data_IF_933417090069
#
_entry.id   IF_933417090069
#
_cell.length_a   1.000
_cell.length_b   1.000
_cell.length_c   1.000
_cell.angle_alpha   90.00
_cell.angle_beta   90.00
_cell.angle_gamma   90.00
#
_symmetry.space_group_name_H-M   'P 1'
#
loop_
_entity.id
_entity.type
_entity.pdbx_description
1 polymer ?
#
# COMPACT_ATOMS: atom_id res chain seq x y z
N UNK A 1 30.60 20.85 4.50
CA UNK A 1 29.95 20.05 5.31
C UNK A 1 28.52 20.45 4.82
N UNK A 2 27.96 20.07 3.77
CA UNK A 2 26.59 20.72 3.26
C UNK A 2 25.65 20.46 4.14
N UNK A 3 25.25 21.42 5.31
CA UNK A 3 24.51 21.60 5.77
C UNK A 3 22.93 20.41 5.59
N UNK A 4 22.06 19.23 6.45
CA UNK A 4 21.30 18.87 5.45
C UNK A 4 20.21 19.46 6.36
N UNK A 5 19.64 20.42 5.44
CA UNK A 5 18.32 21.23 5.02
C UNK A 5 17.00 20.60 5.21
N UNK A 6 17.24 19.02 5.36
CA UNK A 6 15.89 17.99 5.66
C UNK A 6 16.11 16.88 6.99
N UNK A 7 14.92 16.91 7.47
CA UNK A 7 15.14 15.62 8.82
C UNK A 7 15.09 14.44 7.90
N UNK A 8 15.31 12.96 7.79
CA UNK A 8 14.59 12.27 7.21
C UNK A 8 12.65 11.93 7.14
N UNK A 9 12.49 12.03 8.32
CA UNK A 9 11.59 11.83 8.42
C UNK A 9 9.87 12.71 7.59
N UNK A 10 11.12 14.27 7.30
CA UNK A 10 10.37 15.31 6.15
C UNK A 10 10.67 15.13 5.01
N UNK A 11 11.85 13.96 4.94
CA UNK A 11 11.96 13.56 3.40
C UNK A 11 10.99 12.60 3.07
N UNK A 12 11.03 11.97 3.83
CA UNK A 12 9.96 11.26 3.88
C UNK A 12 8.55 11.31 3.19
N UNK A 13 8.08 12.49 4.19
CA UNK A 13 6.77 13.34 3.96
C UNK A 13 6.31 13.65 2.62
N UNK A 14 7.47 14.55 2.43
CA UNK A 14 7.44 14.92 1.04
C UNK A 14 7.58 14.35 -0.18
N UNK A 15 8.30 12.84 0.04
CA UNK A 15 8.30 11.89 -1.12
C UNK A 15 6.86 11.39 -1.30
N UNK A 16 6.28 11.24 -0.28
CA UNK A 16 4.86 10.60 0.18
C UNK A 16 3.31 12.02 -0.83
N UNK A 17 3.74 12.92 -0.17
CA UNK A 17 3.20 13.84 -1.08
C UNK A 17 3.47 14.08 -2.45
N UNK A 18 4.48 14.02 -2.92
CA UNK A 18 4.88 13.93 -4.24
C UNK A 18 4.41 12.70 -5.01
N UNK A 19 4.57 11.75 -4.93
CA UNK A 19 3.67 10.16 -5.16
C UNK A 19 2.59 10.46 -5.23
N UNK A 20 2.02 11.21 -4.04
CA UNK A 20 0.40 11.01 -3.85
C UNK A 20 -0.35 11.98 -5.34
N UNK A 21 0.46 13.77 -4.60
CA UNK A 21 -0.01 14.48 -5.95
C UNK A 21 0.30 13.79 -7.77
N UNK A 22 0.56 12.86 -7.83
CA UNK A 22 1.58 11.84 -9.28
C UNK A 22 0.18 11.20 -9.31
N UNK A 23 -0.64 10.40 -8.57
CA UNK A 23 -1.28 9.67 -8.49
C UNK A 23 -2.84 10.35 -9.43
N UNK A 24 -3.14 9.40 -10.35
CA UNK A 24 -4.30 9.82 -11.17
C UNK A 24 -5.85 9.88 -10.44
N UNK A 25 -6.58 10.79 -10.65
CA UNK A 25 -8.00 10.33 -9.78
C UNK A 25 -8.81 9.18 -9.91
N UNK A 26 -8.29 8.40 -10.50
CA UNK A 26 -8.97 6.90 -10.85
C UNK A 26 -8.18 6.08 -9.67
N UNK A 27 -6.88 6.29 -10.13
CA UNK A 27 -5.92 5.25 -8.77
C UNK A 27 -6.09 5.93 -7.45
N UNK A 28 -6.31 7.34 -7.45
CA UNK A 28 -7.25 8.04 -5.59
C UNK A 28 -8.19 7.07 -5.07
N UNK A 29 -9.72 7.24 -6.40
CA UNK A 29 -10.81 6.31 -5.90
C UNK A 29 -10.39 5.13 -5.48
N UNK A 30 -9.87 4.41 -6.68
CA UNK A 30 -9.43 3.22 -6.12
C UNK A 30 -9.31 2.55 -5.01
N UNK A 31 -8.06 3.13 -4.50
CA UNK A 31 -7.60 3.20 -3.09
C UNK A 31 -8.68 3.43 -2.07
N UNK A 32 -9.23 4.54 -2.04
CA UNK A 32 -10.40 5.16 -1.50
C UNK A 32 -11.77 3.88 -1.29
N UNK A 33 -12.16 3.46 -2.85
CA UNK A 33 -12.89 2.26 -2.32
C UNK A 33 -12.70 0.88 -1.82
N UNK A 34 -11.39 0.17 -2.37
CA UNK A 34 -10.59 -0.78 -2.06
C UNK A 34 -10.41 -0.55 -0.29
N UNK A 35 -10.34 1.00 0.03
CA UNK A 35 -10.08 0.83 1.92
C UNK A 35 -11.65 0.59 2.34
N UNK A 36 -12.50 1.21 2.06
CA UNK A 36 -13.61 1.28 2.24
C UNK A 36 -14.61 -0.29 2.47
N UNK A 37 -14.18 -0.47 1.36
CA UNK A 37 -14.89 -2.22 0.94
C UNK A 37 -14.06 -3.33 2.20
N UNK A 38 -12.90 -2.98 2.31
CA UNK A 38 -11.96 -3.75 3.23
C UNK A 38 -12.72 -3.53 4.70
N UNK A 39 -12.75 -2.30 5.13
CA UNK A 39 -13.24 -1.79 6.39
C UNK A 39 -14.80 -2.57 6.40
N UNK A 40 -15.13 -2.54 5.30
CA UNK A 40 -16.89 -3.44 5.57
C UNK A 40 -16.52 -5.09 6.00
N UNK A 41 -15.27 -5.33 5.23
CA UNK A 41 -14.93 -6.72 5.76
C UNK A 41 -14.73 -7.36 6.72
N UNK A 42 -13.94 -6.19 7.28
CA UNK A 42 -12.89 -6.53 8.42
C UNK A 42 -14.22 -5.96 10.06
N UNK A 43 -15.23 -5.33 9.67
CA UNK A 43 -16.58 -5.23 10.18
C UNK A 43 -17.40 -6.64 10.59
N UNK A 44 -17.56 -7.23 9.74
CA UNK A 44 -17.90 -8.43 9.19
C UNK A 44 -17.52 -9.57 10.41
N UNK A 45 -16.23 -9.35 10.13
CA UNK A 45 -15.32 -10.34 11.69
C UNK A 45 -15.98 -10.40 12.95
N UNK A 46 -16.54 -9.42 12.83
CA UNK A 46 -17.29 -9.20 14.84
C UNK A 46 -18.20 -9.08 14.79
N UNK A 47 -19.25 -8.85 13.57
CA UNK A 47 -20.57 -9.09 13.32
C UNK A 47 -20.78 -10.11 13.01
N UNK A 48 -20.55 -10.83 12.15
CA UNK A 48 -20.78 -11.85 11.47
C UNK A 48 -22.18 -12.04 10.74
N UNK A 49 -22.84 -11.06 10.44
CA UNK A 49 -24.36 -10.51 9.39
C UNK A 49 -23.97 -10.76 7.82
N UNK A 50 -22.96 -10.88 7.32
CA UNK A 50 -22.93 -11.00 5.75
C UNK A 50 -23.27 -12.80 5.57
N UNK A 51 -23.69 -12.60 4.16
CA UNK A 51 -23.58 -14.12 3.65
C UNK A 51 -22.50 -14.33 3.10
N UNK A 52 -22.63 -15.96 2.93
CA UNK A 52 -21.08 -16.34 2.35
C UNK A 52 -21.21 -15.98 0.92
N UNK A 53 -22.09 -16.01 0.31
CA UNK A 53 -22.54 -15.39 -1.32
C UNK A 53 -21.23 -14.03 -1.23
N UNK A 54 -22.14 -13.20 -0.52
CA UNK A 54 -22.00 -11.68 -0.14
C UNK A 54 -20.75 -11.35 -0.09
N UNK A 55 -19.67 -12.25 1.05
CA UNK A 55 -18.31 -12.19 1.47
C UNK A 55 -17.57 -12.27 0.46
N UNK A 56 -17.76 -13.42 -0.35
CA UNK A 56 -17.01 -13.87 -1.55
C UNK A 56 -16.74 -13.11 -2.62
N UNK A 57 -18.34 -12.44 -3.01
CA UNK A 57 -18.30 -11.32 -3.91
C UNK A 57 -17.26 -10.23 -3.74
N UNK A 58 -17.05 -9.72 -2.25
CA UNK A 58 -16.22 -8.59 -1.85
C UNK A 58 -15.26 -8.96 -1.43
N UNK A 59 -14.53 -10.02 -1.35
CA UNK A 59 -13.12 -10.68 -1.52
C UNK A 59 -12.64 -10.72 -2.92
N UNK A 60 -13.39 -10.77 -3.41
CA UNK A 60 -12.67 -11.35 -5.00
C UNK A 60 -12.37 -9.48 -5.76
N UNK A 61 -13.30 -8.76 -5.11
CA UNK A 61 -13.46 -7.78 -6.02
C UNK A 61 -12.45 -7.05 -5.46
N UNK A 62 -11.65 -7.19 -3.50
CA UNK A 62 -10.72 -6.54 -3.57
C UNK A 62 -9.60 -6.81 -3.55
N UNK A 63 -9.31 -8.52 -3.93
CA UNK A 63 -7.99 -8.86 -4.14
C UNK A 63 -7.81 -8.48 -5.71
N UNK A 64 -9.13 -8.22 -6.85
CA UNK A 64 -8.50 -7.78 -7.77
C UNK A 64 -8.08 -6.48 -7.57
N UNK A 65 -8.64 -5.25 -6.91
CA UNK A 65 -7.95 -3.70 -6.96
C UNK A 65 -6.77 -3.66 -6.42
N UNK A 66 -6.67 -4.81 -4.76
CA UNK A 66 -5.25 -4.67 -4.70
C UNK A 66 -4.28 -5.49 -5.73
N UNK A 67 -4.41 -6.32 -6.54
CA UNK A 67 -3.66 -7.03 -7.21
C UNK A 67 -3.85 -5.78 -8.39
N UNK A 68 -4.40 -5.24 -8.95
CA UNK A 68 -4.27 -3.96 -9.83
C UNK A 68 -3.39 -2.81 -8.91
N UNK A 69 -3.65 -2.20 -7.82
CA UNK A 69 -2.82 -1.59 -7.32
C UNK A 69 -1.29 -1.54 -7.15
N UNK A 70 -1.26 -2.65 -6.97
CA UNK A 70 0.46 -3.02 -6.61
C UNK A 70 0.74 -3.46 -8.20
N UNK A 71 0.35 -4.12 -9.04
CA UNK A 71 0.80 -4.52 -10.45
C UNK A 71 0.48 -3.55 -11.10
N UNK A 72 0.24 -2.22 -10.91
CA UNK A 72 0.45 -1.17 -12.00
C UNK A 72 1.80 0.04 -11.40
N UNK A 73 3.00 -1.02 -11.32
CA UNK A 73 3.63 -0.05 -11.28
C UNK A 73 4.24 0.41 -12.50
N UNK A 74 3.80 1.32 -12.76
CA UNK A 74 4.75 2.56 -13.90
C UNK A 74 5.94 2.68 -13.00
N UNK A 75 7.14 2.09 -13.34
CA UNK A 75 8.20 2.49 -13.31
C UNK A 75 8.45 3.72 -14.00
N UNK A 76 8.13 4.87 -13.26
CA UNK A 76 8.54 6.20 -13.67
C UNK A 76 9.89 6.02 -14.57
N UNK A 77 9.95 5.66 -15.69
CA UNK A 77 11.12 6.31 -16.66
C UNK A 77 11.79 7.46 -15.84
N UNK A 78 12.41 7.52 -15.37
CA UNK A 78 13.29 9.10 -14.36
C UNK A 78 12.58 10.04 -15.87
N UNK A 79 12.31 10.90 -16.51
CA UNK A 79 11.72 12.35 -17.02
C UNK A 79 13.12 12.96 -16.04
N UNK A 80 14.01 13.15 -15.90
CA UNK A 80 14.61 14.21 -15.41
C UNK A 80 14.27 15.46 -15.61
N UNK A 81 13.53 15.96 -16.48
CA UNK A 81 12.66 17.02 -16.90
C UNK A 81 11.72 17.98 -17.24
N UNK A 82 10.88 17.37 -15.97
CA UNK A 82 9.45 17.14 -15.73
C UNK A 82 9.72 18.04 -13.73
N UNK A 83 9.06 18.89 -13.38
CA UNK A 83 8.98 19.14 -12.06
C UNK A 83 9.71 20.04 -11.20
N UNK A 84 9.97 21.19 -11.38
CA UNK A 84 10.24 22.31 -10.55
C UNK A 84 8.88 22.38 -9.79
N UNK A 85 9.01 21.33 -8.68
CA UNK A 85 8.26 21.25 -7.46
C UNK A 85 9.64 21.30 -6.34
N UNK A 86 9.29 21.79 -5.39
CA UNK A 86 10.07 22.08 -4.16
C UNK A 86 11.16 21.81 -4.34
N UNK A 87 12.72 22.91 -4.21
CA UNK A 87 13.93 22.37 -3.83
C UNK A 87 14.58 21.84 -2.92
N UNK A 88 12.98 21.86 -2.05
CA UNK A 88 13.48 21.68 -0.41
C UNK A 88 13.41 19.99 -0.28
N UNK A 89 14.71 19.26 0.15
CA UNK A 89 14.71 17.94 0.19
C UNK A 89 14.92 17.07 -0.66
N UNK A 90 14.97 17.49 -2.07
CA UNK A 90 15.09 16.49 -3.20
C UNK A 90 16.61 15.47 -3.30
N UNK A 91 17.69 16.44 -2.33
CA UNK A 91 19.06 15.81 -2.29
C UNK A 91 18.85 14.88 -0.83
N UNK A 92 18.55 15.07 -0.09
CA UNK A 92 17.93 13.90 0.89
C UNK A 92 16.98 13.01 0.56
N UNK A 93 15.97 13.28 -0.22
CA UNK A 93 15.14 11.91 -0.80
C UNK A 93 15.92 11.35 -1.63
N UNK A 94 17.31 11.82 -2.60
CA UNK A 94 18.16 10.84 -3.32
C UNK A 94 19.31 9.96 -2.03
N UNK A 95 19.64 10.86 -1.09
CA UNK A 95 20.50 10.33 -0.29
C UNK A 95 19.64 9.25 0.46
N UNK A 96 18.96 9.68 0.86
CA UNK A 96 17.92 8.30 2.16
C UNK A 96 17.42 7.14 1.08
N UNK A 97 17.89 7.13 -0.34
CA UNK A 97 17.28 6.34 -1.28
C UNK A 97 15.62 5.96 -1.53
N UNK A 98 15.34 7.09 -1.05
CA UNK A 98 13.39 7.58 -0.76
C UNK A 98 12.88 7.60 -2.23
N UNK A 99 14.05 7.92 -3.30
CA UNK A 99 13.83 7.99 -4.91
C UNK A 99 13.34 6.61 -5.47
N UNK A 100 13.37 5.56 -4.93
CA UNK A 100 13.48 4.37 -5.41
C UNK A 100 12.32 4.07 -4.90
N UNK A 101 11.23 3.25 -6.09
CA UNK A 101 10.09 2.57 -6.07
C UNK A 101 8.68 3.72 -5.73
N UNK A 102 7.75 3.24 -5.60
CA UNK A 102 6.72 4.10 -5.59
C UNK A 102 5.86 3.68 -3.80
N UNK A 103 6.59 5.27 -3.36
CA UNK A 103 6.50 5.01 -1.97
C UNK A 103 5.07 5.38 -1.46
N UNK A 104 4.25 5.17 -2.13
CA UNK A 104 2.54 5.01 -1.54
C UNK A 104 2.05 3.46 -1.50
N UNK A 105 2.13 2.76 -2.83
CA UNK A 105 2.66 1.34 -2.59
C UNK A 105 2.84 0.62 -1.51
N UNK A 106 3.98 0.68 -1.21
CA UNK A 106 5.17 0.24 -0.63
C UNK A 106 4.13 0.35 0.99
N UNK A 107 3.77 1.78 1.43
CA UNK A 107 3.27 1.96 2.69
C UNK A 107 1.61 1.27 2.69
N UNK A 108 1.03 1.66 1.39
CA UNK A 108 -0.03 0.83 1.34
C UNK A 108 -0.10 -0.83 1.37
N UNK A 109 1.02 -1.26 1.09
CA UNK A 109 1.20 -2.84 1.01
C UNK A 109 1.57 -3.41 2.41
N UNK A 110 2.41 -2.63 3.58
CA UNK A 110 2.98 -2.55 4.61
C UNK A 110 1.58 -2.95 5.08
N UNK A 111 0.37 -1.50 5.21
CA UNK A 111 -0.40 -1.32 6.11
C UNK A 111 -1.61 -2.69 5.80
N UNK A 112 -2.06 -2.86 4.53
CA UNK A 112 -2.66 -3.92 4.33
C UNK A 112 -2.11 -5.60 5.14
N UNK A 113 -0.77 -5.48 4.93
CA UNK A 113 -0.01 -7.00 5.74
C UNK A 113 -0.25 -6.86 7.41
N UNK A 114 -0.16 -6.00 8.35
CA UNK A 114 -0.33 -5.45 9.40
C UNK A 114 -1.90 -5.76 9.42
N UNK A 115 -2.39 -4.93 8.98
CA UNK A 115 -4.36 -5.42 8.88
C UNK A 115 -4.64 -6.96 8.97
N UNK A 116 -3.69 -7.84 7.49
CA UNK A 116 -4.41 -8.88 7.43
C UNK A 116 -3.98 -9.74 8.61
N UNK A 117 -2.90 -9.49 9.35
CA UNK A 117 -1.98 -10.67 10.04
C UNK A 117 -2.84 -10.33 11.28
N UNK A 118 -3.59 -9.29 12.04
CA UNK A 118 -4.31 -8.87 12.88
C UNK A 118 -5.48 -9.87 12.68
N UNK A 119 -6.32 -9.85 11.80
CA UNK A 119 -7.28 -10.18 11.17
C UNK A 119 -6.94 -12.03 11.29
N UNK A 120 -6.44 -11.94 11.07
CA UNK A 120 -6.00 -13.85 11.19
C UNK A 120 -5.70 -14.64 12.86
N UNK A 121 -4.92 -13.25 13.25
CA UNK A 121 -4.74 -13.44 15.14
C UNK A 121 -5.78 -13.55 16.04
N UNK A 122 -7.15 -12.28 15.23
CA UNK A 122 -8.53 -12.60 15.99
C UNK A 122 -9.18 -13.45 15.47
N UNK A 123 -8.91 -14.40 13.84
CA UNK A 123 -9.86 -15.35 13.66
C UNK A 123 -9.57 -16.66 14.46
N UNK A 124 -8.25 -16.73 14.56
CA UNK A 124 -7.72 -17.84 15.47
C UNK A 124 -8.13 -18.15 16.50
N UNK A 125 -8.17 -17.02 17.41
CA UNK A 125 -8.58 -17.04 18.92
C UNK A 125 -9.91 -17.18 18.91
N UNK A 126 -10.64 -17.01 17.78
CA UNK A 126 -12.28 -16.91 18.23
C UNK A 126 -12.64 -18.39 16.79
N UNK A 127 -11.87 -19.25 17.08
CA UNK A 127 -12.20 -20.80 15.91
C UNK A 127 -12.95 -20.36 15.30
N UNK A 128 -13.27 -19.21 14.26
CA UNK A 128 -13.51 -18.54 12.77
C UNK A 128 -12.89 -19.13 11.61
N UNK A 129 -12.73 -19.67 10.92
CA UNK A 129 -11.80 -19.59 9.54
C UNK A 129 -12.67 -18.22 8.25
N UNK A 130 -13.86 -18.20 8.72
CA UNK A 130 -14.47 -17.37 7.61
C UNK A 130 -12.77 -16.58 7.22
N UNK A 131 -12.86 -15.98 6.09
CA UNK A 131 -12.15 -15.32 5.48
C UNK A 131 -10.24 -15.41 5.58
N UNK A 132 -10.03 -16.42 6.26
CA UNK A 132 -9.06 -16.69 6.85
C UNK A 132 -7.61 -16.85 5.06
N UNK A 133 -8.78 -17.22 4.49
CA UNK A 133 -7.70 -17.78 2.95
C UNK A 133 -7.54 -16.06 2.16
N UNK A 134 -8.51 -15.58 2.53
CA UNK A 134 -8.61 -14.20 1.97
C UNK A 134 -7.66 -13.17 2.69
N UNK A 135 -6.93 -12.65 3.56
CA UNK A 135 -6.36 -12.33 4.19
C UNK A 135 -5.02 -12.97 4.37
N UNK A 136 -4.74 -14.22 4.07
CA UNK A 136 -3.83 -14.93 3.93
C UNK A 136 -3.35 -14.35 2.39
N UNK A 137 -4.17 -14.87 1.69
CA UNK A 137 -3.96 -14.28 0.43
C UNK A 137 -3.75 -12.77 0.17
N UNK A 138 -4.36 -11.77 0.56
CA UNK A 138 -3.45 -10.24 0.93
C UNK A 138 -1.97 -10.08 1.51
N UNK A 139 -1.85 -11.35 2.64
CA UNK A 139 -0.57 -10.90 2.53
C UNK A 139 0.87 -11.32 1.86
N UNK A 140 0.25 -12.43 1.12
CA UNK A 140 1.28 -12.66 0.21
C UNK A 140 1.48 -12.20 -0.90
N UNK A 141 0.19 -11.66 -1.63
CA UNK A 141 0.52 -10.43 -2.59
C UNK A 141 1.41 -9.17 -1.94
N UNK A 142 1.35 -9.01 -0.67
CA UNK A 142 1.84 -8.05 -0.77
C UNK A 142 3.58 -7.74 -0.20
N UNK A 143 2.98 -9.42 0.55
CA UNK A 143 4.69 -9.59 0.52
C UNK A 143 5.84 -9.66 -0.52
N UNK A 144 4.98 -10.49 -1.48
CA UNK A 144 5.53 -10.58 -2.81
C UNK A 144 5.87 -9.26 -3.42
N UNK A 145 4.85 -8.48 -3.36
CA UNK A 145 5.39 -6.96 -3.87
C UNK A 145 6.31 -6.23 -3.22
N UNK A 146 6.28 -6.60 -1.96
CA UNK A 146 7.31 -5.42 -1.21
C UNK A 146 8.80 -6.28 -1.58
N UNK A 147 9.08 -7.48 -1.59
CA UNK A 147 10.21 -8.06 -1.86
C UNK A 147 10.62 -8.14 -3.39
N UNK A 148 9.11 -7.84 -4.59
CA UNK A 148 9.64 -7.04 -5.66
C UNK A 148 10.07 -5.74 -5.95
N UNK A 149 9.87 -4.74 -4.67
CA UNK A 149 10.40 -3.91 -4.90
C UNK A 149 12.02 -3.31 -3.91
N UNK A 150 11.85 -4.51 -2.37
CA UNK A 150 13.14 -4.53 -2.00
C UNK A 150 14.84 -4.97 -3.01
N UNK A 151 15.05 -3.79 -3.91
CA UNK A 151 15.99 -3.98 -4.69
C UNK A 151 17.60 -3.69 -3.58
N UNK A 152 18.39 -4.55 -3.46
CA UNK A 152 19.51 -4.04 -2.41
C UNK A 152 20.32 -3.64 -3.35
N UNK A 153 20.65 -2.88 -3.52
CA UNK A 153 21.55 -1.85 -3.88
C UNK A 153 22.91 -2.42 -3.26
N UNK A 154 23.95 -3.79 -3.66
CA UNK A 154 25.18 -3.29 -3.18
C UNK A 154 26.12 -2.53 -3.97
#
# INVERSE_FOLDING_TARGET
MNLKKCSKRKALHEKFLQDWSKLNLHSKSLIFITNFLLTVLVLNLFVDKLSHDTLSLFTSIILSMVGFLLGNNKKNKVNKDIYRLSENCNDEIKEYNFSYGNTIQIIFSIFLVLISSSAIIFMDLNNNLNLFYFFKSLIFICTGFLLGESKINN
#
